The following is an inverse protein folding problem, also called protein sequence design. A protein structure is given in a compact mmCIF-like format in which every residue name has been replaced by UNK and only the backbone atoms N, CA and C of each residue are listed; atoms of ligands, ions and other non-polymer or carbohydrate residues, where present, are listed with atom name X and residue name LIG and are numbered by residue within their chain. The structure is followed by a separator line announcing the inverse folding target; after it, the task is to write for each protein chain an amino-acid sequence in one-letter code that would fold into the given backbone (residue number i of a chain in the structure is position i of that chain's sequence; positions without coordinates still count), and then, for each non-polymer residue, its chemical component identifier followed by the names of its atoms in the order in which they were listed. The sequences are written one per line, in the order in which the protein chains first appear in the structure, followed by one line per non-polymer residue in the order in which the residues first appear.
data_IF_383517451823
#
_entry.id   IF_383517451823
#
_cell.length_a   1.000
_cell.length_b   1.000
_cell.length_c   1.000
_cell.angle_alpha   90.00
_cell.angle_beta   90.00
_cell.angle_gamma   90.00
#
_symmetry.space_group_name_H-M   'P 1'
#
loop_
_entity.id
_entity.type
_entity.pdbx_description
1 polymer ?
#
# COMPACT_ATOMS: atom_id res chain seq x y z
N UNK A 1 8.56 11.57 -2.61
CA UNK A 1 8.90 10.75 -1.22
C UNK A 1 7.10 10.12 -1.50
N UNK A 2 6.86 8.75 -0.89
CA UNK A 2 5.95 8.06 -0.32
C UNK A 2 5.42 8.13 1.06
N UNK A 3 4.70 8.46 1.75
CA UNK A 3 4.40 8.50 2.69
C UNK A 3 5.45 8.92 4.04
N UNK A 4 5.85 9.86 3.85
CA UNK A 4 6.60 10.69 4.43
C UNK A 4 8.80 9.72 4.15
N UNK A 5 8.78 9.21 3.49
CA UNK A 5 10.05 8.25 3.18
C UNK A 5 9.97 9.29 1.20
N UNK A 6 11.31 9.06 1.65
CA UNK A 6 12.45 9.86 0.64
C UNK A 6 12.37 8.66 -0.62
N UNK A 7 12.55 8.73 -1.63
CA UNK A 7 12.92 7.70 -2.34
C UNK A 7 13.79 7.89 -3.87
N UNK A 8 14.53 7.44 -4.41
CA UNK A 8 15.58 7.93 -5.55
C UNK A 8 14.57 7.91 -6.95
N UNK A 9 14.27 8.85 -7.32
CA UNK A 9 13.74 8.83 -8.90
C UNK A 9 15.18 8.47 -9.24
N UNK A 10 15.27 7.38 -10.71
CA UNK A 10 16.14 6.63 -11.25
C UNK A 10 15.44 6.75 -12.91
N UNK A 11 15.93 6.28 -13.66
CA UNK A 11 16.16 6.11 -15.07
C UNK A 11 15.54 4.89 -14.96
N UNK A 12 13.77 4.43 -15.77
CA UNK A 12 13.58 2.95 -15.80
C UNK A 12 12.78 2.99 -14.17
N UNK A 13 12.58 3.83 -13.62
CA UNK A 13 11.65 3.27 -12.10
C UNK A 13 10.38 3.78 -12.56
N UNK A 14 9.35 2.25 -11.58
CA UNK A 14 8.32 2.30 -11.67
C UNK A 14 7.73 2.74 -10.17
N UNK A 15 6.69 3.62 -9.56
CA UNK A 15 6.51 3.82 -8.52
C UNK A 15 5.01 3.44 -8.23
N UNK A 16 4.89 2.45 -7.34
CA UNK A 16 2.97 2.08 -7.04
C UNK A 16 3.05 2.50 -5.86
N UNK A 17 1.93 3.51 -5.95
CA UNK A 17 0.61 4.64 -5.00
C UNK A 17 -0.50 3.87 -4.43
N UNK A 18 -0.67 3.72 -3.02
CA UNK A 18 -1.65 2.99 -2.79
C UNK A 18 -3.06 4.01 -2.35
N UNK A 19 -3.87 3.30 -2.97
CA UNK A 19 -5.35 4.38 -2.01
C UNK A 19 -4.27 5.06 -0.72
N UNK A 20 -4.99 6.15 -0.75
CA UNK A 20 -4.80 7.26 0.82
C UNK A 20 -3.54 6.99 0.66
N UNK A 21 -2.60 6.55 0.14
CA UNK A 21 -0.95 6.99 0.15
C UNK A 21 -0.69 8.08 -0.01
N UNK A 22 -0.05 9.20 0.80
CA UNK A 22 0.69 10.57 0.75
C UNK A 22 1.80 10.17 -0.12
N UNK A 23 1.62 11.33 -1.44
CA UNK A 23 2.96 10.88 -2.65
C UNK A 23 3.27 12.82 -2.75
N UNK A 24 4.78 13.16 -2.99
CA UNK A 24 4.96 14.16 -3.05
C UNK A 24 6.54 14.16 -4.57
N UNK A 25 6.03 14.65 -5.73
CA UNK A 25 7.46 14.95 -6.14
C UNK A 25 7.93 16.34 -6.03
N UNK A 26 9.39 15.74 -6.18
CA UNK A 26 10.21 17.48 -6.18
C UNK A 26 9.80 18.23 -7.06
N UNK A 27 9.83 19.39 -6.97
CA UNK A 27 9.45 20.55 -8.02
C UNK A 27 10.79 20.50 -8.56
N UNK A 28 11.77 20.86 -8.00
CA UNK A 28 13.46 20.53 -8.63
C UNK A 28 13.66 19.74 -9.90
N UNK A 29 13.20 18.83 -10.07
CA UNK A 29 13.62 17.74 -10.29
C UNK A 29 12.70 17.02 -11.85
N UNK A 30 13.20 17.22 -12.75
CA UNK A 30 12.71 17.13 -14.33
C UNK A 30 12.54 15.68 -14.90
N UNK A 31 11.74 15.35 -14.47
CA UNK A 31 11.14 13.71 -14.88
C UNK A 31 10.31 13.51 -15.68
N UNK A 32 10.00 12.51 -16.52
CA UNK A 32 9.15 12.19 -17.68
C UNK A 32 8.57 11.06 -17.31
N UNK A 33 7.37 11.07 -17.68
CA UNK A 33 6.86 9.76 -17.82
C UNK A 33 5.43 9.58 -17.57
N UNK A 34 4.66 8.02 -17.07
CA UNK A 34 3.43 8.22 -17.51
C UNK A 34 2.80 7.84 -15.97
N UNK A 35 1.67 8.89 -15.75
CA UNK A 35 1.06 8.39 -14.82
C UNK A 35 -0.18 6.70 -15.17
N UNK A 36 -0.10 5.76 -14.46
CA UNK A 36 -1.64 5.13 -14.85
C UNK A 36 -2.39 5.48 -12.75
N UNK A 37 -3.81 5.56 -13.24
CA UNK A 37 -4.79 6.00 -12.34
C UNK A 37 -5.64 4.85 -12.58
N UNK A 38 -6.06 3.78 -11.47
CA UNK A 38 -7.42 3.11 -11.64
C UNK A 38 -8.03 2.92 -10.23
N UNK A 39 -9.04 2.31 -10.08
CA UNK A 39 -9.50 1.90 -8.86
C UNK A 39 -9.64 0.56 -9.07
N UNK A 40 -9.62 0.30 -7.84
CA UNK A 40 -9.85 -1.63 -7.98
C UNK A 40 -11.19 -2.53 -8.43
N UNK A 41 -12.47 -1.35 -8.57
CA UNK A 41 -13.54 -2.63 -9.03
C UNK A 41 -13.35 -2.10 -10.65
N UNK A 42 -12.24 -1.66 -11.14
CA UNK A 42 -12.21 -1.98 -12.63
C UNK A 42 -11.27 -2.81 -13.03
N UNK A 43 -10.32 -3.42 -11.67
CA UNK A 43 -9.54 -4.35 -12.30
C UNK A 43 -10.05 -5.82 -11.63
N UNK A 44 -10.81 -5.88 -10.23
CA UNK A 44 -12.08 -6.84 -9.84
C UNK A 44 -12.93 -7.09 -10.07
N UNK A 45 -13.39 -8.17 -10.82
CA UNK A 45 -14.88 -8.47 -11.03
C UNK A 45 -15.19 -10.01 -10.38
N UNK A 46 -14.11 -10.84 -9.89
CA UNK A 46 -14.44 -11.56 -9.81
C UNK A 46 -13.47 -12.20 -8.23
N UNK A 47 -13.14 -13.53 -7.90
CA UNK A 47 -12.52 -13.77 -6.40
C UNK A 47 -11.29 -14.71 -7.03
N UNK A 48 -11.37 -14.73 -8.07
CA UNK A 48 -10.11 -14.90 -8.86
C UNK A 48 -9.07 -14.24 -9.34
N UNK A 49 -9.24 -12.67 -9.53
CA UNK A 49 -8.85 -11.54 -9.76
C UNK A 49 -8.82 -10.55 -8.62
N UNK A 50 -9.31 -11.14 -7.45
CA UNK A 50 -9.16 -10.26 -5.57
C UNK A 50 -8.14 -10.93 -5.86
N UNK A 51 -8.11 -12.32 -5.93
CA UNK A 51 -6.64 -13.52 -5.12
C UNK A 51 -5.36 -12.62 -6.30
N UNK A 52 -5.14 -12.60 -7.43
CA UNK A 52 -4.36 -12.35 -7.98
C UNK A 52 -4.10 -10.80 -7.54
N UNK A 53 -4.71 -9.98 -7.26
CA UNK A 53 -4.57 -8.51 -6.82
C UNK A 53 -3.75 -8.64 -5.61
N UNK A 54 -4.30 -9.55 -4.97
CA UNK A 54 -3.51 -9.75 -3.34
C UNK A 54 -2.67 -10.39 -3.65
N UNK A 55 -2.24 -11.30 -4.31
CA UNK A 55 -1.05 -12.01 -4.62
C UNK A 55 -0.34 -11.11 -5.01
N UNK A 56 -0.31 -10.21 -5.72
CA UNK A 56 0.80 -9.07 -6.43
C UNK A 56 1.42 -8.18 -5.50
N UNK A 57 0.90 -7.86 -4.72
CA UNK A 57 1.79 -7.35 -3.05
C UNK A 57 2.09 -6.03 -3.82
N UNK A 58 2.02 -4.66 -4.88
CA UNK A 58 1.82 -3.52 -5.40
C UNK A 58 1.38 -3.11 -4.59
N UNK A 59 0.12 -2.84 -4.04
CA UNK A 59 -0.54 -1.98 -3.56
C UNK A 59 -0.70 -2.13 -2.23
N UNK A 60 -0.41 -3.05 -1.45
CA UNK A 60 -1.32 -3.56 -0.56
C UNK A 60 -0.54 -3.73 1.05
N UNK A 61 1.12 -3.52 0.74
CA UNK A 61 1.92 -3.62 1.59
C UNK A 61 2.41 -2.73 1.62
N UNK A 62 2.27 -1.84 3.07
CA UNK A 62 3.19 -0.98 3.21
C UNK A 62 4.68 -0.92 3.73
N UNK A 63 4.99 -1.86 3.92
CA UNK A 63 6.10 -2.59 4.30
C UNK A 63 7.02 -2.73 3.23
N UNK A 64 6.73 -2.88 1.64
CA UNK A 64 7.44 -2.97 0.46
C UNK A 64 7.98 -1.53 0.18
N UNK A 65 9.32 -1.68 -0.56
CA UNK A 65 9.13 -0.45 -1.14
C UNK A 65 8.75 -0.12 -2.33
N UNK A 66 7.82 1.20 -2.13
CA UNK A 66 6.77 1.79 -3.27
C UNK A 66 7.50 1.53 -4.85
N UNK A 67 8.92 1.62 -4.62
CA UNK A 67 9.70 1.65 -6.01
C UNK A 67 10.38 0.26 -6.74
N UNK A 68 10.49 0.51 -8.01
CA UNK A 68 10.89 -1.12 -8.73
C UNK A 68 11.36 0.01 -9.63
N UNK A 69 12.86 -0.63 -9.77
CA UNK A 69 13.61 -0.25 -11.04
C UNK A 69 13.90 -1.22 -11.87
N UNK A 70 13.46 -1.37 -13.13
CA UNK A 70 13.42 -2.47 -13.94
C UNK A 70 14.62 -1.91 -14.88
N UNK A 71 14.80 -3.26 -15.71
CA UNK A 71 15.97 -3.09 -16.90
C UNK A 71 15.28 -3.03 -18.34
N UNK A 72 15.83 -2.82 -19.11
CA UNK A 72 15.66 -2.38 -20.73
C UNK A 72 14.66 -3.41 -21.06
N UNK A 73 14.72 -4.27 -21.22
CA UNK A 73 13.81 -5.80 -21.65
C UNK A 73 12.38 -5.59 -20.96
N UNK A 74 12.21 -5.62 -20.05
CA UNK A 74 11.11 -5.18 -18.81
C UNK A 74 10.26 -3.87 -19.22
N UNK A 75 11.15 -2.67 -19.50
CA UNK A 75 10.85 -1.19 -19.67
C UNK A 75 10.23 -1.53 -21.25
N UNK A 76 10.71 -1.95 -22.21
CA UNK A 76 10.53 -1.91 -23.68
C UNK A 76 8.97 -2.73 -23.48
N UNK A 77 8.81 -3.78 -22.69
CA UNK A 77 7.74 -4.53 -22.59
C UNK A 77 6.54 -3.81 -21.85
N UNK A 78 6.48 -2.92 -20.99
CA UNK A 78 5.87 -2.28 -20.49
C UNK A 78 5.33 -1.04 -21.17
N UNK A 79 6.23 -0.92 -22.07
CA UNK A 79 5.85 0.78 -23.24
C UNK A 79 5.07 -0.08 -24.42
N UNK A 80 5.20 -1.20 -24.52
CA UNK A 80 4.08 -2.35 -25.72
C UNK A 80 2.56 -1.50 -24.80
N UNK A 81 2.44 -2.11 -23.79
CA UNK A 81 1.28 -2.20 -23.17
C UNK A 81 0.54 -0.54 -22.91
N UNK A 82 1.83 0.21 -22.31
CA UNK A 82 1.13 1.30 -22.12
C UNK A 82 0.60 2.19 -23.46
N UNK A 83 1.26 1.70 -24.63
CA UNK A 83 1.23 2.15 -25.94
C UNK A 83 -0.07 1.51 -26.43
N UNK A 84 -0.22 0.52 -25.94
CA UNK A 84 -1.69 -0.02 -26.48
C UNK A 84 -3.01 0.46 -25.43
N UNK A 85 -2.72 0.89 -24.26
CA UNK A 85 -3.60 1.67 -23.24
C UNK A 85 -3.83 2.95 -23.73
N UNK A 86 -2.87 3.36 -24.11
CA UNK A 86 -2.94 4.67 -24.94
C UNK A 86 -4.23 4.88 -26.19
N UNK A 87 -3.81 3.94 -26.77
CA UNK A 87 -4.47 3.81 -28.06
C UNK A 87 -6.26 3.51 -27.71
N UNK A 88 -6.20 2.76 -27.15
CA UNK A 88 -7.32 2.56 -26.60
C UNK A 88 -8.48 3.01 -25.84
N UNK A 89 -7.79 4.02 -24.91
CA UNK A 89 -8.29 5.53 -24.69
C UNK A 89 -8.56 6.89 -25.72
N UNK A 90 -7.95 6.68 -26.73
CA UNK A 90 -8.08 7.82 -27.47
C UNK A 90 -9.34 7.47 -28.49
N UNK A 91 -9.91 6.06 -28.43
CA UNK A 91 -11.31 5.66 -29.04
C UNK A 91 -12.22 5.86 -28.04
N UNK A 92 -12.97 6.81 -27.90
CA UNK A 92 -14.25 6.60 -27.01
C UNK A 92 -15.24 5.63 -27.05
N UNK A 93 -15.50 5.39 -28.23
CA UNK A 93 -16.79 4.69 -29.58
C UNK A 93 -16.19 3.13 -29.78
N UNK A 94 -14.78 2.61 -29.33
CA UNK A 94 -14.54 1.05 -29.65
C UNK A 94 -15.55 0.08 -28.83
N UNK A 95 -15.64 -0.59 -29.48
CA UNK A 95 -15.94 -2.26 -29.12
C UNK A 95 -15.17 -3.05 -27.77
N UNK A 96 -15.83 -3.03 -27.25
CA UNK A 96 -15.02 -4.17 -26.09
C UNK A 96 -13.73 -3.15 -25.47
N UNK A 97 -13.96 -1.62 -25.22
CA UNK A 97 -13.18 -1.15 -25.05
C UNK A 97 -12.05 -1.48 -23.39
N UNK A 98 -13.28 -1.94 -22.43
CA UNK A 98 -13.02 -1.44 -21.37
C UNK A 98 -12.62 -2.58 -20.70
N UNK A 99 -12.61 -3.82 -21.93
CA UNK A 99 -12.28 -5.41 -21.69
C UNK A 99 -11.15 -5.26 -21.71
N UNK A 100 -10.46 -4.70 -22.78
CA UNK A 100 -8.90 -4.27 -23.31
C UNK A 100 -8.51 -3.77 -22.27
N UNK A 101 -8.62 -2.41 -22.37
CA UNK A 101 -8.08 -1.86 -21.08
C UNK A 101 -7.57 -2.26 -19.63
N UNK A 102 -8.50 -3.45 -19.47
CA UNK A 102 -8.23 -4.04 -18.35
C UNK A 102 -7.08 -5.48 -18.58
N UNK A 103 -7.74 -5.58 -20.04
CA UNK A 103 -6.40 -6.74 -19.90
C UNK A 103 -5.01 -6.33 -20.13
N UNK A 104 -5.18 -5.20 -21.14
CA UNK A 104 -3.60 -4.62 -20.88
C UNK A 104 -2.98 -4.13 -19.83
N UNK A 105 -3.85 -3.35 -18.41
CA UNK A 105 -3.24 -3.50 -17.43
C UNK A 105 -3.27 -4.51 -16.87
N UNK A 106 -3.97 -5.54 -16.66
CA UNK A 106 -3.75 -7.02 -15.99
C UNK A 106 -2.50 -7.46 -16.36
N UNK A 107 -2.60 -7.34 -18.11
CA UNK A 107 -1.13 -7.98 -18.70
C UNK A 107 0.30 -7.28 -18.03
N UNK A 108 0.12 -5.71 -18.02
CA UNK A 108 1.24 -5.42 -17.51
C UNK A 108 1.61 -5.29 -15.82
N UNK A 109 0.97 -5.22 -15.48
CA UNK A 109 0.76 -5.68 -13.32
C UNK A 109 1.61 -7.16 -13.16
N UNK A 110 1.24 -8.01 -14.60
CA UNK A 110 1.47 -9.58 -14.00
C UNK A 110 3.13 -9.22 -15.04
N UNK A 111 3.14 -8.86 -15.80
CA UNK A 111 4.48 -8.70 -16.14
C UNK A 111 5.71 -8.19 -14.98
N UNK A 112 5.40 -7.64 -14.89
CA UNK A 112 6.33 -6.36 -13.75
C UNK A 112 5.94 -7.53 -12.20
N UNK A 113 5.00 -7.94 -11.97
CA UNK A 113 5.22 -8.89 -10.58
C UNK A 113 6.16 -10.28 -11.14
N UNK A 114 6.00 -10.70 -12.00
CA UNK A 114 7.26 -11.85 -12.66
C UNK A 114 8.14 -11.16 -12.64
N UNK A 115 8.82 -9.82 -12.97
CA UNK A 115 10.24 -9.23 -13.12
C UNK A 115 10.48 -9.46 -11.93
N UNK A 116 9.62 -8.75 -10.82
CA UNK A 116 9.98 -8.81 -9.69
C UNK A 116 10.44 -9.65 -8.59
N UNK A 117 9.80 -10.91 -9.17
CA UNK A 117 10.00 -12.00 -7.96
C UNK A 117 11.15 -12.97 -8.65
N UNK A 118 11.39 -12.64 -10.02
CA UNK A 118 13.03 -12.68 -10.57
C UNK A 118 14.14 -12.10 -9.21
N UNK A 119 13.78 -10.81 -9.72
CA UNK A 119 14.49 -10.11 -8.65
C UNK A 119 15.48 -10.77 -7.30
N UNK A 120 13.84 -10.96 -6.51
CA UNK A 120 13.96 -11.36 -5.31
C UNK A 120 13.13 -12.91 -5.14
N UNK A 121 13.98 -13.95 -5.46
CA UNK A 121 13.06 -15.49 -5.67
C UNK A 121 12.54 -15.48 -3.44
N UNK A 122 10.98 -15.65 -4.03
CA UNK A 122 10.35 -15.94 -3.05
C UNK A 122 10.76 -16.95 -2.32
N UNK A 123 11.31 -16.47 0.01
CA UNK A 123 11.83 -17.32 0.21
C UNK A 123 10.76 -18.47 0.16
N UNK A 124 11.53 -19.95 0.34
CA UNK A 124 10.52 -20.97 0.50
C UNK A 124 9.27 -21.43 1.45
N UNK A 125 8.66 -19.96 1.32
CA UNK A 125 7.53 -20.47 2.54
C UNK A 125 6.66 -20.68 1.87
N UNK A 126 5.71 -21.63 2.03
CA UNK A 126 4.41 -21.65 1.50
C UNK A 126 3.38 -20.52 1.51
N UNK A 127 2.72 -20.58 -0.18
CA UNK A 127 1.83 -19.73 -0.16
C UNK A 127 1.03 -19.19 0.60
N UNK A 128 0.82 -20.39 1.60
CA UNK A 128 -0.50 -19.57 2.36
C UNK A 128 -0.05 -19.13 3.56
N UNK A 129 1.27 -19.03 4.11
CA UNK A 129 1.46 -18.51 5.34
C UNK A 129 2.07 -16.86 4.48
N UNK A 130 2.13 -16.49 3.72
CA UNK A 130 2.12 -15.64 2.84
C UNK A 130 0.74 -14.94 2.70
N UNK A 131 -0.44 -15.74 2.69
CA UNK A 131 -1.48 -15.25 2.23
C UNK A 131 -2.20 -15.07 3.84
N UNK A 132 -1.78 -15.47 4.46
CA UNK A 132 -2.39 -15.31 5.71
C UNK A 132 -1.27 -13.86 6.21
N UNK A 133 -0.25 -13.66 6.04
CA UNK A 133 0.10 -12.59 6.65
C UNK A 133 -1.07 -11.14 5.66
N UNK A 134 -0.94 -11.41 4.43
CA UNK A 134 -1.74 -10.26 3.37
C UNK A 134 -3.70 -9.93 4.12
N UNK A 135 -3.52 -11.31 5.03
CA UNK A 135 -4.68 -11.30 4.89
C UNK A 135 -5.07 -10.36 6.49
N UNK A 136 -4.21 -10.40 7.13
CA UNK A 136 -3.61 -9.99 8.41
C UNK A 136 -3.67 -8.75 8.16
N UNK A 137 -2.62 -8.02 6.95
CA UNK A 137 -2.29 -6.41 7.36
C UNK A 137 -3.73 -6.19 6.19
N UNK A 138 -4.81 -6.65 5.72
CA UNK A 138 -6.27 -6.14 5.20
C UNK A 138 -6.82 -5.94 6.05
N UNK A 139 -7.32 -6.41 7.20
CA UNK A 139 -7.86 -7.16 8.17
C UNK A 139 -7.99 -5.49 8.98
N UNK A 140 -5.92 -5.60 9.51
CA UNK A 140 -5.56 -4.35 10.22
C UNK A 140 -6.23 -2.83 9.48
N UNK A 141 -6.06 -2.61 8.49
CA UNK A 141 -6.82 -1.33 7.41
C UNK A 141 -7.86 -1.31 7.65
N UNK A 142 -8.94 -2.61 7.66
CA UNK A 142 -10.23 -2.84 7.66
C UNK A 142 -10.48 -1.98 9.54
N UNK A 143 -9.72 -2.44 10.15
CA UNK A 143 -10.14 -2.43 11.58
C UNK A 143 -9.00 -1.59 12.63
N UNK A 144 -7.95 -0.73 11.82
CA UNK A 144 -7.59 -0.30 12.86
C UNK A 144 -8.03 1.05 13.93
N UNK A 145 -9.04 1.36 13.67
CA UNK A 145 -10.16 2.68 14.62
C UNK A 145 -10.73 1.69 15.73
N UNK A 146 -10.75 0.32 15.46
CA UNK A 146 -11.57 -0.42 16.62
C UNK A 146 -11.12 -0.80 17.60
N UNK A 147 -9.84 -0.67 18.05
CA UNK A 147 -9.21 -1.08 19.21
C UNK A 147 -8.90 -2.32 19.46
N UNK A 148 -9.41 -2.81 18.15
CA UNK A 148 -9.05 -4.65 18.43
C UNK A 148 -7.74 -4.86 18.73
N UNK A 149 -7.58 -6.18 19.92
CA UNK A 149 -6.22 -6.78 20.23
C UNK A 149 -5.89 -7.63 18.72
N UNK A 150 -4.41 -8.12 19.32
CA UNK A 150 -3.64 -8.91 18.30
C UNK A 150 -4.44 -10.16 18.69
N UNK A 151 -5.51 -10.89 19.53
CA UNK A 151 -6.21 -11.79 19.76
C UNK A 151 -7.46 -11.78 18.78
N UNK A 152 -7.60 -10.67 18.78
CA UNK A 152 -9.34 -10.67 18.30
C UNK A 152 -9.13 -11.02 16.58
N UNK A 153 -7.90 -10.07 15.94
CA UNK A 153 -7.38 -10.10 15.33
C UNK A 153 -7.17 -11.88 14.52
N UNK A 154 -6.22 -12.58 15.45
CA UNK A 154 -5.74 -13.95 15.21
C UNK A 154 -7.65 -14.44 14.95
N UNK A 155 -8.28 -14.40 15.87
CA UNK A 155 -9.40 -14.93 15.90
C UNK A 155 -10.55 -15.06 14.69
N UNK A 156 -10.15 -13.61 13.86
CA UNK A 156 -10.80 -13.58 13.20
C UNK A 156 -10.07 -14.01 11.35
N UNK A 157 -8.94 -14.42 11.58
CA UNK A 157 -8.32 -14.98 10.90
C UNK A 157 -8.51 -17.09 11.05
N UNK A 158 -8.92 -17.40 12.45
CA UNK A 158 -8.76 -18.89 13.04
C UNK A 158 -7.58 -19.11 13.17
N UNK A 159 -6.57 -18.33 13.57
CA UNK A 159 -5.17 -18.28 13.94
C UNK A 159 -5.06 -18.38 15.66
N UNK A 160 -3.95 -18.85 16.09
CA UNK A 160 -3.82 -18.15 17.54
C UNK A 160 -3.02 -17.01 17.09
N UNK A 161 -2.59 -15.99 18.52
CA UNK A 161 -2.03 -15.43 18.10
C UNK A 161 -0.64 -15.63 18.70
N UNK A 162 0.10 -16.63 18.48
CA UNK A 162 1.19 -17.32 18.91
C UNK A 162 2.11 -17.61 16.97
N UNK A 163 1.04 -18.04 16.35
CA UNK A 163 0.65 -18.32 14.82
C UNK A 163 1.10 -17.08 14.14
N UNK A 164 0.22 -16.02 14.36
CA UNK A 164 -0.05 -14.67 13.77
C UNK A 164 1.25 -14.23 14.42
N UNK A 165 2.17 -14.01 15.18
CA UNK A 165 3.05 -13.22 15.43
C UNK A 165 4.66 -14.18 14.78
N UNK A 166 4.92 -15.64 14.57
CA UNK A 166 5.60 -16.54 14.00
C UNK A 166 5.68 -15.78 12.46
N UNK A 167 4.50 -15.71 11.65
CA UNK A 167 4.04 -15.00 10.35
C UNK A 167 4.51 -13.62 10.30
N UNK A 168 3.89 -12.42 10.85
CA UNK A 168 4.44 -11.40 11.16
C UNK A 168 5.97 -11.39 11.29
N UNK A 169 6.61 -11.60 12.18
CA UNK A 169 8.25 -11.98 12.81
C UNK A 169 9.01 -12.65 11.12
N UNK A 170 8.40 -13.56 10.89
CA UNK A 170 9.10 -14.30 9.89
C UNK A 170 9.42 -13.66 8.67
N UNK A 171 8.02 -12.91 8.20
CA UNK A 171 8.13 -11.96 7.01
C UNK A 171 8.47 -10.42 6.79
N UNK A 172 8.46 -10.11 8.02
CA UNK A 172 8.27 -8.65 8.18
C UNK A 172 9.42 -8.05 9.22
N UNK A 173 10.01 -9.21 10.23
CA UNK A 173 10.77 -8.77 11.27
C UNK A 173 9.92 -7.91 12.59
N UNK A 174 8.66 -8.02 12.63
CA UNK A 174 7.72 -7.40 13.20
C UNK A 174 6.49 -7.75 14.13
N UNK A 175 6.46 -7.06 15.22
CA UNK A 175 5.30 -8.10 15.71
C UNK A 175 3.84 -7.80 15.75
N UNK A 176 2.66 -8.41 15.74
CA UNK A 176 1.38 -8.05 15.04
C UNK A 176 1.04 -6.86 15.98
N UNK A 177 1.36 -6.66 17.32
CA UNK A 177 1.02 -5.24 17.72
C UNK A 177 1.51 -4.32 17.05
N UNK A 178 2.93 -4.38 16.69
CA UNK A 178 3.89 -3.08 16.12
C UNK A 178 2.85 -2.96 14.75
N UNK A 179 2.51 -3.69 14.15
CA UNK A 179 1.80 -3.62 12.29
C UNK A 179 0.70 -2.53 13.05
N UNK A 180 -0.13 -2.97 14.11
CA UNK A 180 -1.33 -2.20 14.10
C UNK A 180 -1.47 -1.32 14.96
N UNK A 181 0.05 -0.41 15.20
CA UNK A 181 0.54 1.00 15.83
C UNK A 181 1.02 1.39 14.75
N UNK A 182 1.40 1.15 13.65
CA UNK A 182 2.42 1.74 12.68
C UNK A 182 1.72 2.22 11.80
N UNK A 183 -0.14 1.53 11.15
CA UNK A 183 -1.45 2.05 10.75
C UNK A 183 -1.44 3.03 11.25
N UNK A 184 -1.93 3.15 12.32
CA UNK A 184 -2.44 3.70 13.27
C UNK A 184 -1.41 5.10 12.96
N UNK A 185 -0.68 5.38 13.52
CA UNK A 185 0.20 6.34 13.30
C UNK A 185 0.03 7.02 12.03
N UNK A 186 0.77 6.03 10.91
CA UNK A 186 0.31 6.31 9.51
C UNK A 186 -0.82 7.25 9.51
N UNK A 187 -1.93 6.85 9.53
CA UNK A 187 -3.34 7.78 9.12
C UNK A 187 -3.35 9.15 10.12
N UNK A 188 -2.32 8.65 11.16
CA UNK A 188 -2.55 9.80 12.63
C UNK A 188 -1.99 11.32 11.40
N UNK A 189 -0.23 10.37 11.05
CA UNK A 189 0.29 11.40 10.54
C UNK A 189 -1.03 11.92 9.28
N UNK A 190 -1.35 11.60 8.52
CA UNK A 190 -2.68 11.52 6.89
C UNK A 190 -3.09 12.68 7.42
N UNK A 191 -3.86 12.24 8.20
CA UNK A 191 -4.98 13.27 9.21
C UNK A 191 -4.64 14.54 9.38
N UNK A 192 -3.55 14.91 10.35
CA UNK A 192 -2.39 15.88 10.30
C UNK A 192 -2.10 16.86 9.27
N UNK A 193 -1.63 16.29 8.24
CA UNK A 193 -0.92 16.91 7.11
C UNK A 193 -2.42 17.19 6.85
N UNK A 194 -3.48 16.69 6.04
CA UNK A 194 -3.92 16.46 4.83
C UNK A 194 -5.58 17.14 5.43
N UNK A 195 -6.17 17.53 7.21
CA UNK A 195 -7.10 17.82 7.06
C UNK A 195 -7.90 18.71 8.02
N UNK A 196 -8.78 19.45 7.79
CA UNK A 196 -9.08 20.57 8.92
C UNK A 196 -9.21 20.00 10.45
N UNK A 197 -9.20 19.00 10.87
CA UNK A 197 -9.35 18.45 11.55
C UNK A 197 -8.56 19.14 12.90
N UNK A 198 -9.11 18.90 14.35
CA UNK A 198 -8.24 19.45 15.35
C UNK A 198 -7.98 18.36 15.70
N UNK A 199 -7.16 18.25 16.96
CA UNK A 199 -6.01 16.95 17.56
C UNK A 199 -7.18 15.89 18.07
N UNK A 200 -7.96 16.49 19.09
CA UNK A 200 -9.06 15.89 19.70
C UNK A 200 -10.31 15.18 18.84
N UNK A 201 -10.33 15.72 17.53
CA UNK A 201 -11.22 15.15 16.22
C UNK A 201 -10.48 14.32 15.50
N UNK A 202 -9.20 14.31 15.66
CA UNK A 202 -8.75 13.21 14.72
C UNK A 202 -8.10 12.32 15.92
N UNK A 203 -7.94 12.40 17.00
CA UNK A 203 -7.97 11.04 18.25
C UNK A 203 -9.14 10.46 18.07
N UNK A 204 -10.56 11.16 17.87
CA UNK A 204 -11.68 10.42 18.13
C UNK A 204 -12.02 9.61 16.87
N UNK A 205 -11.47 10.23 15.54
CA UNK A 205 -11.43 9.20 14.18
C UNK A 205 -10.54 8.23 14.09
N UNK A 206 -9.88 8.42 14.99
CA UNK A 206 -9.02 7.11 15.08
C UNK A 206 -9.20 6.27 16.27
N UNK A 207 -10.47 6.10 16.75
CA UNK A 207 -11.27 5.09 17.81
C UNK A 207 -10.59 5.35 19.05
N UNK A 208 -9.57 6.60 19.39
CA UNK A 208 -9.48 6.76 20.45
C UNK A 208 -10.69 7.21 21.89
N UNK A 209 -10.90 6.83 22.74
CA UNK A 209 -11.76 7.38 23.41
C UNK A 209 -11.99 8.51 24.26
N UNK A 210 -10.41 8.47 24.64
CA UNK A 210 -9.71 10.12 24.83
C UNK A 210 -8.48 10.43 24.03
N UNK A 211 -8.37 11.57 23.90
CA UNK A 211 -7.67 12.55 23.09
C UNK A 211 -6.33 12.84 23.56
N UNK A 212 -6.52 12.84 24.91
CA UNK A 212 -5.08 12.73 25.73
C UNK A 212 -4.27 11.73 25.70
N UNK A 213 -5.27 10.24 25.50
CA UNK A 213 -4.17 9.40 25.74
C UNK A 213 -3.92 9.06 24.01
N UNK A 214 -4.61 9.64 23.42
CA UNK A 214 -3.95 9.67 21.79
C UNK A 214 -2.84 10.20 21.69
N UNK A 215 -2.71 11.25 22.23
CA UNK A 215 -1.55 12.40 22.30
C UNK A 215 -0.39 11.74 22.74
N UNK A 216 -0.45 11.04 24.25
CA UNK A 216 0.85 10.19 24.66
C UNK A 216 1.07 9.15 23.30
N UNK A 217 -0.34 8.37 22.96
CA UNK A 217 0.30 6.98 22.12
C UNK A 217 1.27 7.69 21.12
N UNK A 218 0.57 8.93 20.16
CA UNK A 218 1.23 9.58 19.35
C UNK A 218 2.97 9.70 19.35
N UNK A 219 2.68 10.70 20.60
CA UNK A 219 4.32 10.76 20.58
C UNK A 219 5.03 9.64 21.11
N UNK A 220 4.71 8.64 21.83
CA UNK A 220 5.64 7.84 21.82
C UNK A 220 6.08 6.91 20.75
N UNK A 221 5.22 7.02 19.44
CA UNK A 221 5.38 5.97 18.62
C UNK A 221 5.57 6.82 17.25
N UNK A 222 5.68 8.12 17.00
CA UNK A 222 5.73 9.00 16.34
C UNK A 222 7.23 10.03 16.70
N UNK A 223 8.03 9.55 17.90
CA UNK A 223 8.95 10.54 18.12
C UNK A 223 8.68 12.25 18.90
N UNK A 224 7.76 12.71 18.36
CA UNK A 224 7.07 13.93 18.92
C UNK A 224 5.65 14.05 18.69
N UNK A 225 4.99 15.41 19.41
CA UNK A 225 2.85 15.67 19.59
C UNK A 225 2.98 15.67 18.18
N UNK A 226 2.05 15.31 18.10
CA UNK A 226 1.01 15.37 17.23
C UNK A 226 0.74 17.03 16.44
N UNK A 227 1.09 17.99 17.43
CA UNK A 227 1.51 19.37 16.90
C UNK A 227 2.35 19.67 16.84
N UNK A 228 3.53 19.20 17.45
CA UNK A 228 4.73 19.68 16.80
C UNK A 228 4.93 18.98 15.22
N UNK A 229 4.33 17.95 15.09
CA UNK A 229 4.18 16.92 13.59
C UNK A 229 3.48 17.94 12.54
N UNK A 230 2.44 18.36 12.90
CA UNK A 230 1.64 19.68 12.17
C UNK A 230 2.46 20.96 11.65
N UNK A 231 3.05 21.36 12.32
CA UNK A 231 3.78 22.41 12.40
C UNK A 231 4.99 22.28 11.76
N UNK A 232 5.54 21.30 12.04
CA UNK A 232 6.75 20.94 11.03
C UNK A 232 6.85 20.52 9.22
N UNK A 233 5.64 20.45 9.11
CA UNK A 233 4.83 19.79 8.03
C UNK A 233 3.90 21.33 7.45
N UNK A 234 3.46 22.24 7.74
CA UNK A 234 3.21 23.57 7.15
C UNK A 234 4.33 24.49 7.30
#
# INVERSE_FOLDING_TARGET
MVDFNSYAVRQDSIFFVAKNQVHYFDANTDYRGYMLHFNESFLIHNNSEVAFFLKSNFFNNPYQSPVCYIDRTIHQTLETYLAQLQAELADPAALGKEELLRGYLKAFLIQLQRFKNQQQPPAFVTDEKRQQLLRYINLVDEHYTKGLSVGEYARLMHLSSRTLSQITGHFLNKTPSRLIQERIILEAQRLLLHSELNINQIGFRLGFDDPSYFVKYFKKHAGVSPSEFRRSIS
#
